data_IF_515065193577
#
_entry.id   IF_515065193577
#
_cell.length_a   1.000
_cell.length_b   1.000
_cell.length_c   1.000
_cell.angle_alpha   90.00
_cell.angle_beta   90.00
_cell.angle_gamma   90.00
#
_symmetry.space_group_name_H-M   'P 1'
#
loop_
_entity.id
_entity.type
_entity.pdbx_description
1 polymer ?
#
# COMPACT_ATOMS: atom_id res chain seq x y z
N UNK A 1 13.04 30.04 -5.64
CA UNK A 1 12.24 28.83 -4.78
C UNK A 1 11.30 27.96 -5.18
N UNK A 2 11.65 26.26 -5.44
CA UNK A 2 10.77 25.99 -5.98
C UNK A 2 9.53 25.75 -5.34
N UNK A 3 8.17 25.82 -6.04
CA UNK A 3 6.83 25.70 -5.67
C UNK A 3 7.09 24.40 -5.53
N UNK A 4 6.91 23.48 -4.08
CA UNK A 4 6.93 22.50 -4.00
C UNK A 4 5.63 21.41 -4.04
N UNK A 5 4.88 22.51 -3.82
CA UNK A 5 3.06 22.43 -4.10
C UNK A 5 2.53 21.68 -5.35
N UNK A 6 3.47 22.58 -6.08
CA UNK A 6 3.39 22.33 -7.50
C UNK A 6 3.95 21.13 -8.77
N UNK A 7 4.49 20.47 -7.79
CA UNK A 7 4.75 19.20 -8.33
C UNK A 7 4.37 18.39 -8.24
N UNK A 8 4.20 17.07 -9.02
CA UNK A 8 3.59 15.92 -9.49
C UNK A 8 3.62 14.66 -8.61
N UNK A 9 3.09 14.67 -7.28
CA UNK A 9 3.18 13.73 -6.43
C UNK A 9 3.31 12.33 -6.90
N UNK A 10 2.68 12.04 -7.95
CA UNK A 10 2.62 10.71 -8.31
C UNK A 10 3.78 10.61 -9.74
N UNK A 11 4.68 11.50 -10.45
CA UNK A 11 5.53 11.15 -11.34
C UNK A 11 6.74 11.80 -11.27
N UNK A 12 6.90 12.23 -9.76
CA UNK A 12 8.07 13.46 -9.56
C UNK A 12 9.05 12.69 -9.17
N UNK A 13 9.94 11.73 -9.85
CA UNK A 13 11.44 10.91 -9.13
C UNK A 13 12.07 11.80 -7.65
N UNK A 14 11.95 13.27 -8.02
CA UNK A 14 12.21 13.71 -6.55
C UNK A 14 11.71 13.44 -5.33
N UNK A 15 10.49 13.27 -5.61
CA UNK A 15 9.22 12.73 -3.82
C UNK A 15 9.86 11.17 -3.44
N UNK A 16 10.55 10.71 -4.57
CA UNK A 16 11.22 9.10 -4.16
C UNK A 16 11.72 9.42 -3.16
N UNK A 17 12.21 9.89 -3.30
CA UNK A 17 13.71 9.90 -2.16
C UNK A 17 13.15 10.66 -0.87
N UNK A 18 12.33 11.49 -0.75
CA UNK A 18 12.50 12.65 0.07
C UNK A 18 10.60 13.28 -0.01
N UNK A 19 9.76 12.76 0.25
CA UNK A 19 8.54 13.33 0.18
C UNK A 19 8.19 14.40 1.05
N UNK A 20 9.05 14.27 2.23
CA UNK A 20 8.21 14.98 3.28
C UNK A 20 8.52 16.59 3.59
N UNK A 21 9.46 17.26 2.68
CA UNK A 21 9.10 18.53 2.67
C UNK A 21 7.96 19.05 1.41
N UNK A 22 7.58 17.83 0.87
CA UNK A 22 6.62 18.14 -0.04
C UNK A 22 4.94 18.63 0.66
N UNK A 23 4.69 17.10 1.89
CA UNK A 23 3.86 16.93 2.55
C UNK A 23 3.66 18.01 3.81
N UNK A 24 5.08 18.70 4.24
CA UNK A 24 4.84 19.70 5.21
C UNK A 24 4.41 20.89 4.42
N UNK A 25 4.61 21.65 3.15
CA UNK A 25 4.47 22.62 2.59
C UNK A 25 2.57 22.51 2.23
N UNK A 26 2.51 21.22 2.02
CA UNK A 26 0.88 20.83 1.67
C UNK A 26 0.13 21.53 3.37
N UNK A 27 0.70 20.76 4.20
CA UNK A 27 0.22 20.85 5.42
C UNK A 27 0.08 22.23 5.98
N UNK A 28 1.13 23.05 5.96
CA UNK A 28 0.85 24.47 5.84
C UNK A 28 0.24 25.18 5.73
N UNK A 29 -0.04 25.13 4.10
CA UNK A 29 -1.62 25.44 3.47
C UNK A 29 -2.89 25.32 3.71
N UNK A 30 -2.88 23.94 4.23
CA UNK A 30 -4.35 23.43 4.30
C UNK A 30 -3.70 21.94 4.43
N UNK A 31 -4.56 20.98 5.32
CA UNK A 31 -4.02 19.51 5.49
C UNK A 31 -5.09 19.11 4.41
N UNK A 32 -6.28 19.33 4.11
CA UNK A 32 -6.90 18.69 2.93
C UNK A 32 -6.47 19.78 2.10
N UNK A 33 -5.79 19.18 0.71
CA UNK A 33 -5.74 19.94 -1.16
C UNK A 33 -5.68 19.42 -1.64
N UNK A 34 -6.68 20.05 -2.63
CA UNK A 34 -6.64 19.12 -4.14
C UNK A 34 -5.44 18.94 -4.79
N UNK A 35 -4.33 18.48 -5.21
CA UNK A 35 -2.91 18.21 -6.07
C UNK A 35 -3.71 19.01 -7.39
N UNK A 36 -2.55 19.63 -8.31
CA UNK A 36 -3.21 20.34 -9.39
C UNK A 36 -3.32 19.31 -10.64
N UNK A 37 -2.60 18.25 -10.72
CA UNK A 37 -2.44 17.18 -11.94
C UNK A 37 -2.95 16.35 -12.21
N UNK A 38 -3.90 16.14 -11.34
CA UNK A 38 -4.78 14.07 -11.47
C UNK A 38 -6.02 14.53 -10.41
N UNK A 39 -6.53 15.23 -10.04
CA UNK A 39 -7.66 15.36 -9.24
C UNK A 39 -7.54 14.79 -8.04
N UNK A 40 -6.68 14.90 -7.07
CA UNK A 40 -6.74 14.24 -6.04
C UNK A 40 -6.91 14.92 -4.93
N UNK A 41 -7.18 14.86 -3.85
CA UNK A 41 -7.61 15.26 -2.40
C UNK A 41 -6.54 14.66 -1.94
N UNK A 42 -5.34 15.21 -1.44
CA UNK A 42 -4.54 15.21 -0.70
C UNK A 42 -4.89 15.06 0.60
N UNK A 43 -4.70 14.61 2.10
CA UNK A 43 -4.83 14.54 3.35
C UNK A 43 -4.02 14.21 3.64
N UNK A 44 -3.69 14.96 3.94
CA UNK A 44 -2.02 15.69 5.15
C UNK A 44 -1.99 15.57 6.39
N UNK A 45 -3.22 16.42 6.74
CA UNK A 45 -3.57 16.42 8.41
C UNK A 45 -3.77 15.28 9.13
N UNK A 46 -3.71 14.89 10.39
CA UNK A 46 -3.68 14.00 10.97
C UNK A 46 -5.33 13.63 11.03
N UNK A 47 -5.75 14.58 12.11
CA UNK A 47 -7.23 14.78 12.38
C UNK A 47 -8.13 14.26 11.51
N UNK A 48 -8.13 14.89 9.83
CA UNK A 48 -8.59 14.57 8.99
C UNK A 48 -8.53 13.07 8.16
N UNK A 49 -7.01 12.63 8.73
CA UNK A 49 -6.61 11.09 7.92
C UNK A 49 -7.39 10.71 8.29
N UNK A 50 -7.57 11.02 10.01
CA UNK A 50 -8.27 9.62 10.90
C UNK A 50 -9.80 9.80 10.72
N UNK A 51 -10.20 10.79 10.29
CA UNK A 51 -11.89 11.03 10.35
C UNK A 51 -11.93 10.41 8.91
N UNK A 52 -11.14 10.38 7.78
CA UNK A 52 -11.71 9.79 6.20
C UNK A 52 -11.47 7.97 6.85
N UNK A 53 -10.06 6.95 7.34
CA UNK A 53 -10.22 6.22 7.73
C UNK A 53 -10.84 5.42 8.84
N UNK A 54 -12.09 6.55 9.30
CA UNK A 54 -12.64 5.44 10.20
C UNK A 54 -14.05 5.72 9.56
N UNK A 55 -14.39 6.56 8.30
CA UNK A 55 -15.79 6.32 7.15
C UNK A 55 -15.61 5.63 5.98
N UNK A 56 -15.89 4.21 6.62
CA UNK A 56 -16.06 3.85 5.28
C UNK A 56 -17.07 3.88 4.00
N UNK A 57 -18.14 4.51 5.10
CA UNK A 57 -19.71 4.55 4.17
C UNK A 57 -19.68 5.87 3.36
N UNK A 58 -18.96 6.16 3.63
CA UNK A 58 -18.51 7.80 2.86
C UNK A 58 -17.17 7.33 1.50
N UNK A 59 -16.26 7.01 2.48
CA UNK A 59 -14.65 6.71 1.68
C UNK A 59 -14.35 5.27 1.29
N UNK A 60 -15.42 4.86 0.36
CA UNK A 60 -15.13 3.34 -0.84
C UNK A 60 -12.98 3.00 -0.78
N UNK A 61 -13.27 1.59 -0.41
CA UNK A 61 -11.87 1.18 -0.57
C UNK A 61 -11.57 0.88 -1.74
N UNK A 62 -12.44 0.88 -3.08
CA UNK A 62 -12.07 0.20 -4.11
C UNK A 62 -11.12 0.70 -5.12
N UNK A 63 -10.51 2.12 -4.79
CA UNK A 63 -8.85 2.18 -5.49
C UNK A 63 -7.72 2.25 -4.41
N UNK A 64 -7.90 2.15 -3.50
CA UNK A 64 -6.96 2.35 -2.75
C UNK A 64 -5.73 1.58 -2.76
N UNK A 65 -5.68 0.42 -3.66
CA UNK A 65 -4.36 -0.21 -3.93
C UNK A 65 -3.76 1.11 -5.59
N UNK A 66 -4.73 1.39 -6.44
CA UNK A 66 -4.22 2.02 -7.34
C UNK A 66 -4.27 3.15 -7.20
N UNK A 67 -4.86 4.44 -6.39
CA UNK A 67 -4.99 5.41 -6.22
C UNK A 67 -5.63 6.08 -7.96
N UNK A 68 -5.36 7.00 -8.36
CA UNK A 68 -5.99 7.73 -9.69
C UNK A 68 -5.14 7.14 -11.09
N UNK A 69 -4.84 5.63 -10.82
CA UNK A 69 -4.25 5.36 -11.72
C UNK A 69 -4.19 3.61 -11.91
N UNK A 70 -5.19 2.90 -12.77
CA UNK A 70 -5.76 4.02 -13.76
C UNK A 70 -6.77 4.54 -14.18
N UNK A 71 -7.07 4.69 -12.54
CA UNK A 71 -8.36 5.71 -12.56
C UNK A 71 -9.70 4.50 -12.21
N UNK A 72 -10.75 5.56 -12.22
CA UNK A 72 -12.07 4.20 -12.09
C UNK A 72 -12.58 3.84 -13.73
N UNK A 73 -12.69 3.32 -14.02
CA UNK A 73 -13.01 2.94 -15.88
C UNK A 73 -14.38 3.34 -16.26
N UNK A 74 -15.30 4.34 -15.99
CA UNK A 74 -16.09 5.14 -16.39
C UNK A 74 -15.92 6.98 -15.68
N UNK A 75 -16.70 7.58 -16.11
CA UNK A 75 -16.91 9.06 -15.31
C UNK A 75 -17.68 9.07 -14.50
N UNK A 76 -16.92 9.75 -12.98
CA UNK A 76 -17.63 9.38 -11.65
C UNK A 76 -18.72 10.84 -11.99
N UNK A 77 -20.20 10.68 -12.05
CA UNK A 77 -20.92 11.47 -11.85
C UNK A 77 -21.78 11.41 -11.40
N UNK A 78 -22.50 13.07 -10.28
CA UNK A 78 -23.46 12.74 -9.28
C UNK A 78 -23.00 13.14 -7.72
N UNK A 79 -23.68 13.20 -7.15
CA UNK A 79 -23.23 13.34 -5.76
C UNK A 79 -23.23 12.13 -5.08
N UNK A 80 -23.60 10.79 -5.23
CA UNK A 80 -23.80 9.43 -4.83
C UNK A 80 -23.28 8.49 -6.23
N UNK A 81 -22.00 7.59 -5.93
CA UNK A 81 -21.80 7.02 -7.00
C UNK A 81 -21.66 5.42 -6.07
N UNK A 82 -22.22 5.29 -4.98
CA UNK A 82 -22.21 4.15 -4.44
C UNK A 82 -23.03 3.03 -5.52
N UNK A 83 -23.65 2.91 -6.49
CA UNK A 83 -24.16 2.05 -7.24
C UNK A 83 -23.39 1.56 -8.71
N UNK A 84 -22.45 2.93 -9.04
CA UNK A 84 -21.54 2.91 -9.72
C UNK A 84 -20.15 2.24 -9.66
N UNK A 85 -20.19 2.52 -8.05
CA UNK A 85 -19.02 1.54 -7.64
C UNK A 85 -19.16 0.07 -7.76
N UNK A 86 -20.71 -0.35 -7.23
CA UNK A 86 -20.77 -1.39 -6.96
C UNK A 86 -20.86 -2.42 -9.00
N UNK A 87 -21.42 -1.91 -9.87
CA UNK A 87 -21.61 -1.80 -11.30
C UNK A 87 -20.09 -2.61 -11.63
N UNK A 88 -19.26 -1.57 -11.24
CA UNK A 88 -17.88 -2.01 -12.32
C UNK A 88 -16.81 -2.32 -10.76
N UNK A 89 -17.49 -2.45 -9.45
CA UNK A 89 -16.39 -3.01 -8.43
C UNK A 89 -15.39 -4.63 -8.84
N UNK A 90 -15.46 -5.70 -9.59
CA UNK A 90 -14.98 -6.54 -10.09
C UNK A 90 -14.09 -5.70 -11.25
N UNK A 91 -13.83 -5.22 -12.10
CA UNK A 91 -13.48 -4.85 -13.51
C UNK A 91 -12.36 -3.78 -12.38
N UNK A 92 -12.33 -3.22 -11.14
CA UNK A 92 -11.35 -2.80 -11.04
C UNK A 92 -10.13 -3.63 -10.65
N UNK A 93 -8.77 -2.93 -10.93
CA UNK A 93 -7.35 -3.96 -9.99
C UNK A 93 -7.19 -4.07 -9.18
N UNK A 94 -7.08 -5.51 -8.49
CA UNK A 94 -6.90 -6.11 -6.89
C UNK A 94 -8.30 -6.32 -6.43
N UNK A 95 -9.74 -5.65 -7.05
CA UNK A 95 -11.06 -5.69 -6.59
C UNK A 95 -11.52 -7.34 -5.25
N UNK A 96 -11.09 -8.39 -6.03
CA UNK A 96 -10.94 -9.77 -5.51
C UNK A 96 -9.84 -9.77 -3.93
N UNK A 97 -8.91 -8.53 -3.75
CA UNK A 97 -8.16 -8.19 -2.41
C UNK A 97 -8.86 -7.27 -1.41
N UNK A 98 -8.70 -8.11 -0.19
CA UNK A 98 -8.95 -8.23 0.93
C UNK A 98 -8.74 -5.69 1.58
N UNK A 99 -8.17 -5.15 0.81
CA UNK A 99 -7.65 -3.93 1.02
C UNK A 99 -8.47 -3.12 -0.17
N UNK A 100 -9.32 -3.51 -0.88
CA UNK A 100 -10.32 -2.89 -1.70
C UNK A 100 -11.62 -3.29 -1.70
N UNK A 101 -12.00 -4.27 -0.39
CA UNK A 101 -13.51 -4.12 -0.47
C UNK A 101 -13.97 -3.63 0.74
N UNK A 102 -15.42 -3.57 0.77
CA UNK A 102 -15.89 -2.32 1.53
C UNK A 102 -16.76 -3.36 2.50
N UNK A 103 -17.68 -3.12 3.37
CA UNK A 103 -18.84 -3.44 4.36
C UNK A 103 -19.67 -4.19 3.34
N UNK A 104 -20.41 -4.97 3.79
CA UNK A 104 -20.08 -6.25 4.65
C UNK A 104 -18.98 -7.34 3.79
N UNK A 105 -19.07 -7.33 3.12
CA UNK A 105 -17.60 -8.02 2.24
C UNK A 105 -16.51 -7.91 2.79
N UNK A 106 -16.01 -6.78 3.25
CA UNK A 106 -15.22 -6.59 3.90
C UNK A 106 -14.75 -7.46 5.70
N UNK A 107 -15.74 -6.76 6.16
CA UNK A 107 -16.00 -7.30 7.26
C UNK A 107 -16.29 -8.84 7.60
N UNK A 108 -16.69 -9.50 6.26
CA UNK A 108 -16.60 -10.97 6.75
C UNK A 108 -15.38 -11.78 6.28
N UNK A 109 -14.56 -11.10 5.12
CA UNK A 109 -13.41 -11.88 4.83
C UNK A 109 -12.69 -11.54 5.97
N UNK A 110 -12.48 -10.39 6.44
CA UNK A 110 -11.04 -10.13 7.41
C UNK A 110 -11.48 -10.77 8.82
N UNK A 111 -12.64 -11.14 8.58
CA UNK A 111 -13.17 -12.07 10.27
C UNK A 111 -12.67 -13.62 10.11
N UNK A 112 -12.72 -13.83 9.03
CA UNK A 112 -12.14 -15.28 8.34
C UNK A 112 -10.22 -15.03 8.81
N UNK A 113 -9.99 -14.09 8.18
CA UNK A 113 -8.58 -13.76 8.03
C UNK A 113 -7.46 -13.67 9.91
N UNK A 114 -8.55 -12.66 10.86
CA UNK A 114 -8.27 -12.13 11.79
C UNK A 114 -7.88 -13.96 12.92
N UNK A 115 -8.65 -15.11 12.21
CA UNK A 115 -8.64 -16.37 13.16
C UNK A 115 -7.01 -16.86 12.70
N UNK A 116 -6.18 -16.41 11.95
CA UNK A 116 -4.86 -16.84 11.31
C UNK A 116 -3.87 -15.92 12.08
N UNK A 117 -4.21 -14.95 12.30
CA UNK A 117 -3.06 -13.78 13.08
C UNK A 117 -3.99 -13.42 14.77
N UNK A 118 -4.15 -14.29 15.24
CA UNK A 118 -4.26 -14.24 16.73
C UNK A 118 -2.59 -14.12 17.29
N UNK A 119 -3.16 -13.56 18.52
CA UNK A 119 -1.55 -13.02 19.26
C UNK A 119 -1.43 -14.93 19.65
N UNK A 120 -1.67 -15.90 19.98
CA UNK A 120 -0.85 -16.95 20.47
C UNK A 120 -0.19 -17.18 18.98
N UNK A 121 -0.56 -17.42 17.66
CA UNK A 121 -0.03 -17.79 16.41
C UNK A 121 0.86 -16.73 15.85
N UNK A 122 1.55 -15.52 16.24
CA UNK A 122 1.98 -14.60 16.01
C UNK A 122 3.09 -14.89 17.36
N UNK A 123 3.04 -15.09 18.34
CA UNK A 123 3.78 -15.20 19.63
C UNK A 123 4.41 -17.23 18.68
N UNK A 124 3.74 -18.27 18.45
CA UNK A 124 4.58 -19.23 17.84
C UNK A 124 5.31 -18.63 16.68
N UNK A 125 5.17 -17.63 15.76
CA UNK A 125 5.86 -17.16 14.38
C UNK A 125 7.06 -16.82 14.77
N UNK A 126 7.19 -16.20 16.62
CA UNK A 126 8.02 -15.85 16.42
C UNK A 126 9.48 -16.26 16.63
N UNK A 127 9.65 -17.36 17.53
CA UNK A 127 11.14 -18.32 17.22
C UNK A 127 11.35 -18.87 15.66
N UNK A 128 10.41 -18.72 14.87
CA UNK A 128 10.75 -19.19 13.54
C UNK A 128 11.22 -18.03 12.87
N UNK A 129 11.26 -16.67 13.10
CA UNK A 129 11.31 -15.26 12.73
C UNK A 129 12.58 -15.59 13.35
N UNK A 130 13.00 -15.37 14.53
CA UNK A 130 14.80 -15.89 15.09
C UNK A 130 15.35 -16.39 14.22
N UNK A 131 14.94 -17.38 13.85
CA UNK A 131 15.79 -18.27 13.32
C UNK A 131 16.27 -18.10 12.01
N UNK A 132 15.11 -17.19 11.46
CA UNK A 132 15.32 -17.06 10.12
C UNK A 132 16.39 -15.47 10.21
N UNK A 133 15.93 -14.91 10.63
CA UNK A 133 16.84 -13.70 10.86
C UNK A 133 18.18 -14.18 11.38
N UNK A 134 18.71 -15.10 12.46
CA UNK A 134 20.08 -15.58 12.21
C UNK A 134 20.54 -15.85 11.08
N UNK A 135 19.79 -16.83 10.38
CA UNK A 135 20.24 -17.66 9.53
C UNK A 135 20.64 -16.40 8.20
N UNK A 136 20.26 -15.32 7.96
CA UNK A 136 19.77 -14.36 6.89
C UNK A 136 21.27 -13.81 7.29
N UNK A 137 21.03 -13.47 8.52
CA UNK A 137 22.58 -12.58 9.07
C UNK A 137 23.98 -13.63 9.01
N UNK A 138 23.94 -14.47 9.07
CA UNK A 138 25.24 -15.72 9.09
C UNK A 138 25.72 -15.51 7.59
N UNK A 139 25.14 -15.18 6.93
CA UNK A 139 26.03 -14.76 5.58
C UNK A 139 26.91 -13.34 5.46
N UNK A 140 26.21 -12.59 6.19
CA UNK A 140 26.74 -11.50 6.00
C UNK A 140 27.70 -10.86 7.32
N UNK A 141 27.10 -11.54 8.68
CA UNK A 141 27.91 -11.38 9.97
C UNK A 141 29.72 -12.06 9.81
N UNK A 142 29.88 -13.19 8.82
CA UNK A 142 31.16 -13.34 8.70
C UNK A 142 32.28 -12.44 7.50
N UNK A 143 32.60 -11.84 7.94
CA UNK A 143 33.49 -10.85 6.70
C UNK A 143 34.62 -11.49 7.38
N UNK A 144 35.39 -12.36 6.40
CA UNK A 144 36.48 -11.74 5.88
C UNK A 144 37.26 -13.01 5.48
N UNK A 145 37.61 -13.22 3.34
CA UNK A 145 37.95 -13.99 2.60
C UNK A 145 37.76 -15.69 2.64
N UNK A 146 36.54 -15.84 1.54
CA UNK A 146 36.82 -17.22 0.44
C UNK A 146 36.75 -16.59 -1.20
N UNK A 147 37.27 -16.71 -1.55
CA UNK A 147 37.24 -16.47 -3.09
C UNK A 147 35.98 -17.38 -3.08
N UNK A 148 35.20 -16.88 -4.10
CA UNK A 148 34.35 -17.86 -5.30
C UNK A 148 34.52 -19.12 -5.56
N UNK A 149 33.91 -20.06 -4.97
CA UNK A 149 33.15 -21.37 -5.80
C UNK A 149 32.51 -21.71 -4.57
N UNK A 150 30.92 -21.75 -4.65
CA UNK A 150 30.48 -22.98 -5.15
C UNK A 150 29.49 -23.03 -6.11
N UNK A 151 30.35 -23.95 -6.80
CA UNK A 151 29.97 -24.20 -8.04
C UNK A 151 28.68 -25.49 -7.72
N UNK A 152 27.14 -25.12 -7.80
CA UNK A 152 26.45 -25.67 -8.01
C UNK A 152 26.43 -26.96 -8.49
N UNK A 153 26.74 -28.21 -8.21
CA UNK A 153 26.24 -29.56 -8.70
C UNK A 153 25.24 -29.25 -9.42
N UNK A 154 25.02 -29.10 -11.22
CA UNK A 154 24.03 -29.23 -12.00
C UNK A 154 24.11 -30.63 -12.15
N UNK A 155 23.19 -31.61 -11.22
CA UNK A 155 23.05 -33.01 -11.75
C UNK A 155 22.59 -32.95 -12.71
N UNK A 156 23.62 -33.49 -13.76
CA UNK A 156 23.26 -34.13 -15.44
C UNK A 156 23.02 -35.34 -14.82
N UNK A 157 21.52 -35.88 -14.86
CA UNK A 157 20.87 -36.79 -15.34
C UNK A 157 20.93 -37.15 -16.61
N UNK A 158 22.09 -37.94 -17.38
CA UNK A 158 22.20 -38.52 -18.64
C UNK A 158 22.29 -39.55 -18.50
N UNK A 159 21.26 -40.56 -18.97
CA UNK A 159 21.27 -42.21 -19.72
C UNK A 159 20.97 -43.29 -18.53
#
# INVERSE_FOLDING_TARGET
MTDLTAMDFFRDERLVENPYPYFEALRQQCPVAREPHHDVMMVTGWDEAVAVFNDAETFSSCISVTGPFPGFPVPLEGDDITELIEQHRDELPFSDQLPTLDPPTHTNHRALLMRLITPKRLKENEDAMWMLADRVLDDFLVGVRASSSRASPLRSHCS
#
